data_IF_475262002099
#
_entry.id   IF_475262002099
#
_cell.length_a   1.000
_cell.length_b   1.000
_cell.length_c   1.000
_cell.angle_alpha   90.00
_cell.angle_beta   90.00
_cell.angle_gamma   90.00
#
_symmetry.space_group_name_H-M   'P 1'
#
loop_
_entity.id
_entity.type
_entity.pdbx_description
1 polymer ?
#
# COMPACT_ATOMS: atom_id res chain seq x y z
N UNK A 1 -60.83 6.14 -26.89
CA UNK A 1 -60.20 5.05 -26.18
C UNK A 1 -58.90 6.26 -25.85
N UNK A 2 -58.73 6.59 -24.09
CA UNK A 2 -58.22 7.40 -23.82
C UNK A 2 -56.97 6.18 -23.07
N UNK A 3 -55.32 6.79 -23.95
CA UNK A 3 -54.53 5.63 -23.14
C UNK A 3 -53.74 6.68 -22.48
N UNK A 4 -53.72 6.56 -21.43
CA UNK A 4 -52.64 6.86 -19.55
C UNK A 4 -51.75 6.02 -20.04
N UNK A 5 -50.34 6.28 -20.45
CA UNK A 5 -48.82 6.05 -19.73
C UNK A 5 -48.46 7.11 -19.01
N UNK A 6 -49.00 6.32 -17.54
CA UNK A 6 -48.27 6.54 -16.22
C UNK A 6 -46.98 5.85 -16.40
N UNK A 7 -45.57 6.21 -16.95
CA UNK A 7 -44.15 5.28 -16.09
C UNK A 7 -43.72 6.55 -15.07
N UNK A 8 -44.04 6.12 -13.92
CA UNK A 8 -42.94 5.88 -12.64
C UNK A 8 -42.05 4.70 -13.03
N UNK A 9 -41.16 5.31 -13.04
CA UNK A 9 -39.47 3.96 -13.38
C UNK A 9 -38.44 5.12 -12.81
N UNK A 10 -37.81 4.75 -11.69
CA UNK A 10 -36.71 4.13 -11.01
C UNK A 10 -35.79 5.84 -10.74
N UNK A 11 -35.66 6.17 -10.02
CA UNK A 11 -34.71 6.40 -9.31
C UNK A 11 -33.46 6.13 -9.70
N UNK A 12 -32.62 6.65 -10.74
CA UNK A 12 -31.39 6.19 -10.32
C UNK A 12 -31.00 7.45 -9.73
N UNK A 13 -30.18 7.07 -8.94
CA UNK A 13 -28.50 7.29 -7.78
C UNK A 13 -27.59 7.81 -8.81
N UNK A 14 -27.76 8.88 -9.93
CA UNK A 14 -26.86 9.46 -10.35
C UNK A 14 -25.47 10.38 -9.10
N UNK A 15 -25.28 9.25 -8.39
CA UNK A 15 -24.19 9.78 -7.63
C UNK A 15 -23.13 11.23 -8.47
N UNK A 16 -23.93 12.20 -8.18
CA UNK A 16 -22.86 13.43 -8.94
C UNK A 16 -21.20 12.51 -9.41
N UNK A 17 -20.74 12.63 -10.20
CA UNK A 17 -19.39 12.08 -9.89
C UNK A 17 -18.67 13.20 -9.68
N UNK A 18 -18.36 13.45 -8.79
CA UNK A 18 -17.78 14.64 -8.34
C UNK A 18 -16.61 14.45 -9.15
N UNK A 19 -16.59 15.72 -9.43
CA UNK A 19 -15.24 16.09 -10.36
C UNK A 19 -13.98 16.29 -9.27
N UNK A 20 -13.70 15.28 -8.56
CA UNK A 20 -12.32 15.66 -7.70
C UNK A 20 -11.42 15.34 -8.69
N UNK A 21 -11.08 16.03 -9.46
CA UNK A 21 -10.19 16.31 -10.30
C UNK A 21 -9.24 17.46 -9.25
N UNK A 22 -8.62 16.52 -8.32
CA UNK A 22 -7.91 17.15 -7.43
C UNK A 22 -6.88 18.47 -8.46
N UNK A 23 -6.15 19.36 -8.05
CA UNK A 23 -6.21 20.43 -9.18
C UNK A 23 -4.34 19.63 -9.51
N UNK A 24 -3.61 20.22 -10.58
CA UNK A 24 -3.03 19.50 -11.01
C UNK A 24 -1.46 20.62 -9.95
N UNK A 25 -0.96 19.23 -9.54
CA UNK A 25 0.22 19.60 -8.75
C UNK A 25 1.61 18.70 -9.08
N UNK A 26 2.85 19.53 -8.67
CA UNK A 26 3.57 18.43 -8.87
C UNK A 26 3.81 17.09 -8.10
N UNK A 27 2.88 16.68 -7.27
CA UNK A 27 2.78 15.37 -6.03
C UNK A 27 1.87 14.36 -6.48
N UNK A 28 2.19 13.47 -7.46
CA UNK A 28 1.19 12.32 -7.83
C UNK A 28 0.94 11.02 -6.62
N UNK A 29 -0.44 10.87 -6.67
CA UNK A 29 -0.45 9.39 -5.64
C UNK A 29 -0.76 8.78 -6.88
N UNK A 30 -0.37 7.15 -6.65
CA UNK A 30 -0.27 6.50 -7.49
C UNK A 30 -0.60 4.94 -6.60
N UNK A 31 -1.85 4.32 -7.42
CA UNK A 31 -2.83 3.38 -6.98
C UNK A 31 -2.53 1.86 -7.61
N UNK A 32 -3.47 1.10 -7.39
CA UNK A 32 -3.58 -0.03 -8.06
C UNK A 32 -1.84 -0.81 -8.10
N UNK A 33 -0.57 -0.52 -7.24
CA UNK A 33 0.05 -1.31 -7.65
C UNK A 33 0.21 -2.39 -7.17
N UNK A 34 0.78 -3.67 -7.93
CA UNK A 34 0.50 -4.96 -7.26
C UNK A 34 2.25 -5.83 -7.52
N UNK A 35 2.27 -6.13 -6.62
CA UNK A 35 3.29 -7.44 -6.59
C UNK A 35 3.30 -8.81 -7.42
N UNK A 36 4.42 -8.93 -7.93
CA UNK A 36 5.86 -8.86 -8.18
C UNK A 36 6.66 -7.59 -8.26
N UNK A 37 7.00 -6.88 -7.50
CA UNK A 37 7.84 -5.42 -8.21
C UNK A 37 8.81 -4.77 -6.62
N UNK A 38 9.88 -4.77 -7.38
CA UNK A 38 10.92 -3.46 -6.31
C UNK A 38 10.48 -2.64 -6.44
N UNK A 39 10.85 -1.27 -5.03
CA UNK A 39 10.80 -0.28 -4.88
C UNK A 39 11.58 0.62 -6.11
N UNK A 40 12.94 0.08 -6.65
CA UNK A 40 13.65 0.26 -7.37
C UNK A 40 13.33 0.52 -9.00
N UNK A 41 12.73 -0.39 -9.35
CA UNK A 41 12.09 -0.72 -10.08
C UNK A 41 10.81 0.30 -10.61
N UNK A 42 10.03 0.57 -9.59
CA UNK A 42 8.94 1.93 -9.52
C UNK A 42 9.54 2.45 -9.79
N UNK A 43 10.72 3.37 -9.19
CA UNK A 43 11.13 4.46 -9.19
C UNK A 43 12.16 4.77 -11.04
N UNK A 44 12.80 3.76 -11.35
CA UNK A 44 13.09 3.80 -12.75
C UNK A 44 12.18 4.01 -13.79
N UNK A 45 10.51 3.61 -13.52
CA UNK A 45 9.84 3.85 -14.55
C UNK A 45 9.46 5.44 -14.38
N UNK A 46 9.60 6.03 -12.63
CA UNK A 46 9.23 7.57 -12.69
C UNK A 46 10.22 8.35 -13.11
N UNK A 47 11.12 7.70 -13.03
CA UNK A 47 12.67 8.34 -13.75
C UNK A 47 12.30 8.75 -15.18
N UNK A 48 11.71 7.67 -16.25
CA UNK A 48 11.50 7.88 -17.47
C UNK A 48 10.85 8.86 -17.53
N UNK A 49 9.73 9.44 -17.40
CA UNK A 49 8.82 10.26 -16.87
C UNK A 49 9.47 11.79 -16.62
N UNK A 50 10.05 12.06 -15.98
CA UNK A 50 10.50 13.10 -15.07
C UNK A 50 11.47 12.99 -14.42
N UNK A 51 11.92 13.99 -13.60
CA UNK A 51 12.90 14.28 -12.62
C UNK A 51 12.47 14.34 -11.29
N UNK A 52 12.37 13.42 -10.20
CA UNK A 52 12.00 13.08 -8.88
C UNK A 52 12.45 14.11 -8.06
N UNK A 53 12.29 14.97 -7.12
CA UNK A 53 12.83 15.58 -6.33
C UNK A 53 13.52 14.84 -5.31
N UNK A 54 14.29 15.84 -4.52
CA UNK A 54 15.25 14.76 -3.63
C UNK A 54 14.21 14.95 -2.19
N UNK A 55 14.20 13.42 -1.92
CA UNK A 55 13.42 12.55 -0.69
C UNK A 55 11.46 12.94 -0.93
N UNK A 56 11.49 12.75 -2.56
CA UNK A 56 10.42 12.94 -2.86
C UNK A 56 9.52 11.59 -3.48
N UNK A 57 10.14 10.63 -2.77
CA UNK A 57 9.73 9.63 -3.27
C UNK A 57 9.28 8.49 -1.76
N UNK A 58 7.93 8.28 -1.70
CA UNK A 58 7.43 7.16 -0.79
C UNK A 58 6.52 6.44 -1.39
N UNK A 59 6.76 5.30 -0.47
CA UNK A 59 5.97 4.27 -0.67
C UNK A 59 5.17 3.51 0.74
N UNK A 60 4.05 2.61 0.66
CA UNK A 60 3.39 2.03 1.41
C UNK A 60 3.95 0.43 1.67
N UNK A 61 4.38 0.14 2.83
CA UNK A 61 4.76 -0.91 3.24
C UNK A 61 4.58 -2.63 2.45
N UNK A 62 3.09 -2.23 2.17
CA UNK A 62 2.29 -3.62 1.17
C UNK A 62 2.51 -3.07 -0.46
N UNK A 63 3.85 -1.77 -0.53
CA UNK A 63 4.25 -1.50 -2.22
C UNK A 63 2.53 -1.34 -3.20
N UNK A 64 1.30 -1.14 -2.03
CA UNK A 64 -0.20 -1.29 -2.62
C UNK A 64 -0.37 0.70 -3.43
N UNK A 65 -0.12 1.72 -3.03
CA UNK A 65 0.34 3.44 -2.76
C UNK A 65 1.24 3.65 -2.82
N UNK A 66 1.58 4.57 -3.72
CA UNK A 66 3.21 5.33 -3.66
C UNK A 66 2.95 6.83 -3.96
N UNK A 67 3.50 8.10 -3.35
CA UNK A 67 3.21 9.22 -3.62
C UNK A 67 4.73 9.49 -3.95
N UNK A 68 4.66 9.78 -5.37
CA UNK A 68 5.83 11.08 -6.22
C UNK A 68 6.00 12.53 -6.21
N UNK A 69 6.75 13.15 -6.23
CA UNK A 69 6.83 14.46 -6.08
C UNK A 69 7.97 14.71 -6.97
N UNK A 70 7.34 15.35 -8.42
CA UNK A 70 8.49 15.62 -9.17
C UNK A 70 8.86 17.15 -8.86
N UNK A 71 10.22 17.78 -9.58
CA UNK A 71 10.71 18.89 -9.58
C UNK A 71 9.92 19.85 -10.16
N UNK A 72 8.66 19.39 -11.37
CA UNK A 72 8.20 20.59 -12.33
C UNK A 72 6.72 19.70 -12.24
N UNK A 73 5.83 20.84 -12.52
CA UNK A 73 4.07 19.98 -12.27
C UNK A 73 3.68 19.69 -13.71
N UNK A 74 4.83 19.74 -14.91
CA UNK A 74 4.19 19.62 -15.92
C UNK A 74 4.94 18.17 -15.97
N UNK A 75 5.97 17.95 -15.38
CA UNK A 75 5.89 16.12 -15.55
C UNK A 75 5.96 15.46 -14.84
N UNK A 76 4.75 16.17 -13.52
CA UNK A 76 4.01 15.30 -12.92
C UNK A 76 2.56 15.05 -14.00
N UNK A 77 2.32 16.26 -14.40
CA UNK A 77 1.22 15.83 -15.82
C UNK A 77 1.52 15.09 -16.87
N UNK A 78 2.29 14.98 -17.17
CA UNK A 78 3.27 14.07 -18.30
C UNK A 78 3.02 12.48 -17.56
N UNK A 79 3.46 12.41 -16.35
CA UNK A 79 3.64 11.26 -15.94
C UNK A 79 2.47 10.69 -16.13
N UNK A 80 1.16 11.32 -15.05
CA UNK A 80 -0.11 11.46 -15.11
C UNK A 80 -0.83 10.68 -16.46
N UNK A 81 -0.27 11.68 -17.62
CA UNK A 81 -1.09 11.08 -18.64
C UNK A 81 -0.40 9.82 -19.14
N UNK A 82 0.78 9.47 -19.04
CA UNK A 82 1.81 8.47 -19.64
C UNK A 82 1.13 7.16 -18.44
N UNK A 83 1.27 6.68 -17.31
CA UNK A 83 0.51 6.22 -16.58
C UNK A 83 -0.40 5.53 -15.83
N UNK A 84 -1.70 6.82 -16.40
CA UNK A 84 -2.59 6.31 -15.32
C UNK A 84 -3.60 5.38 -17.12
N UNK A 85 -3.68 4.44 -15.94
CA UNK A 85 -4.87 3.71 -16.99
C UNK A 85 -3.54 2.31 -17.31
N UNK A 86 -2.60 2.27 -17.60
CA UNK A 86 -1.34 1.55 -18.17
C UNK A 86 -1.15 0.20 -16.59
N UNK A 87 -0.90 -0.93 -17.58
CA UNK A 87 -0.74 -2.33 -16.71
C UNK A 87 0.79 -1.98 -16.13
N UNK A 88 0.96 -2.05 -15.28
CA UNK A 88 2.29 -2.34 -14.72
C UNK A 88 2.34 -2.77 -13.60
N UNK A 89 3.11 -4.17 -13.37
CA UNK A 89 3.74 -4.46 -14.10
C UNK A 89 3.15 -5.12 -15.52
N UNK A 90 3.60 -6.08 -16.06
CA UNK A 90 3.46 -6.36 -17.22
C UNK A 90 1.91 -8.17 -16.84
N UNK A 91 2.11 -8.54 -15.81
CA UNK A 91 1.30 -9.37 -14.94
C UNK A 91 0.31 -8.56 -14.14
N UNK A 92 0.66 -7.68 -13.86
CA UNK A 92 -0.63 -6.89 -13.27
C UNK A 92 -1.83 -7.02 -13.72
N UNK A 93 -2.93 -7.60 -12.87
CA UNK A 93 -4.23 -8.00 -13.08
C UNK A 93 -4.33 -6.30 -13.48
N UNK A 94 -4.42 -5.39 -12.62
CA UNK A 94 -5.31 -3.88 -12.19
C UNK A 94 -4.01 -3.14 -13.16
N UNK A 95 -4.83 -2.20 -13.90
CA UNK A 95 -4.40 -1.04 -14.04
C UNK A 95 -4.28 -0.29 -13.27
N UNK A 96 -2.55 0.96 -13.42
CA UNK A 96 -2.22 1.73 -12.27
C UNK A 96 -3.72 3.02 -12.52
N UNK A 97 -3.71 3.75 -11.22
CA UNK A 97 -4.53 4.72 -11.13
C UNK A 97 -3.69 5.93 -10.67
N UNK A 98 -3.28 6.94 -11.32
CA UNK A 98 -2.39 8.65 -11.03
C UNK A 98 -3.49 9.06 -10.62
N UNK A 99 -3.16 10.05 -9.87
CA UNK A 99 -4.04 11.22 -9.27
C UNK A 99 -3.05 12.23 -9.25
N UNK A 100 -4.14 13.08 -8.75
CA UNK A 100 -2.88 14.41 -8.24
C UNK A 100 -3.25 14.45 -6.54
N UNK A 101 -2.17 15.08 -6.13
CA UNK A 101 -2.12 15.18 -4.36
C UNK A 101 -0.97 16.18 -4.04
N UNK A 102 -1.39 16.76 -2.92
CA UNK A 102 -0.97 18.36 -2.10
C UNK A 102 0.40 17.21 -1.65
N UNK A 103 1.16 18.43 -1.63
CA UNK A 103 2.64 18.12 -0.86
C UNK A 103 2.55 18.06 0.82
N UNK A 104 0.78 18.56 1.01
CA UNK A 104 0.71 18.36 2.48
C UNK A 104 0.10 16.69 2.73
N UNK A 105 -0.33 16.42 1.98
CA UNK A 105 -0.97 14.56 1.76
C UNK A 105 0.05 13.99 1.92
N UNK A 106 1.15 14.44 1.14
CA UNK A 106 2.77 13.36 0.79
C UNK A 106 3.40 13.38 2.54
N UNK A 107 3.28 14.74 3.06
CA UNK A 107 3.97 14.69 4.36
C UNK A 107 3.44 14.81 5.57
N UNK A 108 2.31 14.84 5.57
CA UNK A 108 1.73 13.93 6.31
C UNK A 108 1.64 12.28 6.50
N UNK A 109 1.59 11.55 5.28
CA UNK A 109 1.56 10.09 5.17
C UNK A 109 3.29 9.83 5.91
N UNK A 110 3.90 10.27 5.03
CA UNK A 110 5.95 10.19 5.89
C UNK A 110 5.43 10.57 6.95
N UNK A 111 5.43 11.71 7.52
CA UNK A 111 5.09 11.41 9.27
C UNK A 111 4.28 10.37 9.95
N UNK A 112 2.97 10.11 9.67
CA UNK A 112 2.36 8.75 9.82
C UNK A 112 3.45 7.34 9.77
N UNK A 113 4.16 7.46 9.07
CA UNK A 113 4.84 6.48 8.60
C UNK A 113 6.07 5.90 9.84
N UNK A 114 6.53 7.24 9.55
CA UNK A 114 7.84 7.10 10.62
C UNK A 114 7.34 6.54 12.26
N UNK A 115 6.04 7.35 12.97
CA UNK A 115 5.73 7.30 14.04
C UNK A 115 5.31 5.20 14.28
N UNK A 116 4.69 4.57 13.07
CA UNK A 116 4.37 3.24 12.89
C UNK A 116 6.53 2.71 12.86
N UNK A 117 7.30 3.50 12.35
CA UNK A 117 8.16 2.59 12.10
C UNK A 117 9.00 2.30 13.85
N UNK A 118 8.71 3.61 14.84
CA UNK A 118 9.30 3.36 16.53
C UNK A 118 8.67 1.91 17.33
N UNK A 119 7.57 1.43 16.71
CA UNK A 119 6.48 0.93 17.89
C UNK A 119 7.04 -1.04 16.85
N UNK A 120 7.98 -0.77 15.95
CA UNK A 120 8.12 -2.15 15.39
C UNK A 120 9.76 -2.31 15.86
N UNK A 121 10.82 -1.99 16.74
CA UNK A 121 11.73 -1.97 17.44
C UNK A 121 11.45 -2.17 18.68
N UNK A 122 10.89 -2.56 19.32
CA UNK A 122 10.82 -2.48 20.90
C UNK A 122 10.42 -4.18 21.36
N UNK A 123 9.85 -4.99 20.34
CA UNK A 123 9.18 -6.46 20.85
C UNK A 123 9.91 -7.95 19.83
N UNK A 124 11.29 -7.81 20.10
CA UNK A 124 11.37 -9.05 19.83
C UNK A 124 12.59 -9.31 21.04
N UNK A 125 12.30 -9.26 21.87
CA UNK A 125 13.53 -10.26 22.73
C UNK A 125 12.97 -10.58 24.41
N UNK A 126 10.94 -11.21 24.62
CA UNK A 126 10.50 -10.81 25.43
C UNK A 126 10.11 -12.28 25.47
N UNK A 127 9.98 -13.89 24.52
CA UNK A 127 9.22 -14.76 24.61
C UNK A 127 9.93 -16.04 24.55
N UNK A 128 11.24 -16.29 25.05
CA UNK A 128 11.88 -17.41 25.52
C UNK A 128 12.47 -17.75 26.44
N UNK A 129 11.82 -17.81 27.79
CA UNK A 129 12.34 -18.60 28.86
C UNK A 129 11.51 -18.48 29.79
N UNK A 130 10.87 -19.36 30.19
CA UNK A 130 9.98 -19.88 31.17
C UNK A 130 9.37 -21.40 31.25
N UNK A 131 10.52 -22.42 30.51
CA UNK A 131 10.24 -24.53 30.46
C UNK A 131 11.10 -24.99 31.15
N UNK A 132 12.29 -24.38 31.88
CA UNK A 132 13.45 -25.25 32.41
C UNK A 132 13.42 -24.91 34.12
N UNK A 133 12.28 -25.54 34.67
CA UNK A 133 12.18 -24.84 36.37
C UNK A 133 11.03 -26.09 36.58
N UNK A 134 11.08 -27.51 36.35
CA UNK A 134 10.43 -28.38 37.44
C UNK A 134 10.93 -29.53 36.68
N UNK A 135 12.43 -30.12 37.36
CA UNK A 135 11.97 -31.62 37.51
C UNK A 135 11.83 -32.26 38.83
N UNK A 136 10.89 -32.90 39.36
CA UNK A 136 10.89 -33.45 40.52
C UNK A 136 12.08 -35.19 40.20
N UNK A 137 12.88 -34.70 41.16
CA UNK A 137 13.55 -35.72 41.73
C UNK A 137 12.70 -37.06 42.70
N UNK A 138 11.96 -37.85 41.59
CA UNK A 138 11.98 -39.27 42.64
C UNK A 138 12.75 -40.11 42.91
N UNK A 139 13.00 -40.89 43.71
CA UNK A 139 13.47 -41.70 44.31
C UNK A 139 13.50 -43.32 43.65
N UNK A 140 15.13 -44.00 43.88
CA UNK A 140 15.40 -45.47 43.36
C UNK A 140 13.97 -46.27 43.79
N UNK A 141 13.46 -47.21 43.00
CA UNK A 141 12.44 -48.71 43.58
C UNK A 141 13.28 -49.56 41.81
N UNK A 142 13.70 -50.83 42.49
CA UNK A 142 14.46 -51.90 42.10
C UNK A 142 12.98 -52.78 41.72
N UNK A 143 13.77 -54.19 40.83
CA UNK A 143 12.84 -55.34 40.82
C UNK A 143 12.81 -55.73 39.25
N UNK A 144 12.61 -56.65 38.69
CA UNK A 144 13.76 -57.56 38.29
C UNK A 144 13.84 -58.00 37.02
N UNK A 145 15.21 -58.22 36.14
CA UNK A 145 14.87 -58.85 34.99
C UNK A 145 14.72 -60.30 34.72
N UNK A 146 13.77 -60.65 34.09
CA UNK A 146 13.29 -62.27 34.06
C UNK A 146 13.45 -62.36 32.24
N UNK A 147 13.76 -63.85 31.48
CA UNK A 147 14.08 -63.67 30.46
C UNK A 147 15.34 -63.14 29.48
N UNK A 148 16.09 -64.23 28.92
CA UNK A 148 16.30 -65.24 28.38
C UNK A 148 17.60 -65.79 28.19
#
# INVERSE_FOLDING_TARGET
RKISIVSDDAKKLTRSPSPASRKATAVLFITNLVRPFTAPQLRELLARTGTIAPNGFYIDKIKSKCYVKYTEVEMAVETRHALHGVRWPVNNPKTLKVEFASPEDMALVQELAEDETKKSESVDSGWLNEQAALKPARRVSAYPTYFN
#
